data_IF_028210018787
#
_entry.id   IF_028210018787
#
_cell.length_a   1.000
_cell.length_b   1.000
_cell.length_c   1.000
_cell.angle_alpha   90.00
_cell.angle_beta   90.00
_cell.angle_gamma   90.00
#
_symmetry.space_group_name_H-M   'P 1'
#
loop_
_entity.id
_entity.type
_entity.pdbx_description
1 polymer ?
#
# COMPACT_ATOMS: atom_id res chain seq x y z
N UNK A 1 16.65 33.06 -11.97
CA UNK A 1 16.19 33.20 -14.07
C UNK A 1 16.27 32.01 -14.74
N UNK A 2 16.48 30.81 -14.26
CA UNK A 2 16.62 29.45 -14.94
C UNK A 2 14.96 28.58 -15.20
N UNK A 3 14.20 29.47 -14.81
CA UNK A 3 12.96 28.84 -14.89
C UNK A 3 12.32 28.60 -16.47
N UNK A 4 12.31 27.06 -16.35
CA UNK A 4 11.66 26.47 -17.58
C UNK A 4 9.89 26.10 -17.63
N UNK A 5 8.83 26.13 -18.21
CA UNK A 5 7.38 25.87 -18.28
C UNK A 5 7.84 24.16 -18.51
N UNK A 6 6.16 23.75 -17.80
CA UNK A 6 6.50 22.19 -18.28
C UNK A 6 5.77 22.08 -19.76
N UNK A 7 5.62 21.09 -20.09
CA UNK A 7 5.39 20.55 -21.41
C UNK A 7 3.60 19.95 -21.42
N UNK A 8 2.95 20.48 -22.62
CA UNK A 8 1.58 20.36 -22.76
C UNK A 8 1.52 18.84 -23.74
N UNK A 9 1.05 17.56 -22.81
CA UNK A 9 1.08 16.14 -23.88
C UNK A 9 -0.43 15.93 -24.14
N UNK A 10 -0.67 16.39 -25.11
CA UNK A 10 -1.93 16.04 -25.72
C UNK A 10 -2.35 14.84 -26.28
N UNK A 11 -3.59 13.76 -25.86
CA UNK A 11 -3.67 12.89 -26.15
C UNK A 11 -5.81 12.23 -26.46
N UNK A 12 -5.34 11.66 -27.14
CA UNK A 12 -7.06 11.18 -27.63
C UNK A 12 -7.45 10.67 -26.19
N UNK A 13 -6.95 9.41 -25.44
CA UNK A 13 -7.14 8.88 -24.32
C UNK A 13 -5.92 8.82 -23.63
N UNK A 14 -6.40 9.07 -22.38
CA UNK A 14 -5.04 9.26 -21.35
C UNK A 14 -5.03 8.25 -20.35
N UNK A 15 -4.10 7.08 -20.27
CA UNK A 15 -4.00 6.07 -19.32
C UNK A 15 -3.31 6.35 -18.00
N UNK A 16 -3.88 6.83 -16.55
CA UNK A 16 -3.15 6.81 -15.45
C UNK A 16 -2.68 5.69 -14.82
N UNK A 17 -1.08 5.52 -14.74
CA UNK A 17 -0.99 4.24 -13.95
C UNK A 17 0.43 5.09 -13.00
N UNK A 18 -0.12 5.91 -12.63
CA UNK A 18 1.20 6.67 -11.35
C UNK A 18 0.73 5.85 -9.85
N UNK A 19 0.03 4.58 -9.87
CA UNK A 19 0.23 3.78 -8.53
C UNK A 19 -0.31 4.19 -7.75
N UNK A 20 0.06 3.67 -6.81
CA UNK A 20 -0.90 3.39 -5.24
C UNK A 20 -0.87 5.58 -4.96
N UNK A 21 -2.30 5.69 -4.60
CA UNK A 21 -2.01 7.07 -4.00
C UNK A 21 -1.57 7.94 -4.84
N UNK A 22 -1.75 7.80 -6.42
CA UNK A 22 -1.27 8.76 -6.94
C UNK A 22 -1.38 10.47 -7.48
N UNK A 23 -1.23 11.56 -7.31
CA UNK A 23 -1.82 12.15 -7.47
C UNK A 23 -2.16 12.93 -8.31
N UNK A 24 -1.76 12.28 -9.78
CA UNK A 24 -3.28 12.77 -10.65
C UNK A 24 -4.28 11.39 -11.11
N UNK A 25 -4.00 10.30 -10.61
CA UNK A 25 -5.62 9.82 -10.05
C UNK A 25 -6.30 10.63 -9.14
N UNK A 26 -5.60 11.03 -8.14
CA UNK A 26 -6.39 11.40 -6.91
C UNK A 26 -7.44 12.53 -7.22
N UNK A 27 -6.54 13.68 -8.37
CA UNK A 27 -7.57 14.50 -8.52
C UNK A 27 -8.53 13.95 -9.77
N UNK A 28 -7.91 13.18 -10.52
CA UNK A 28 -9.43 12.46 -11.62
C UNK A 28 -10.53 12.36 -10.57
N UNK A 29 -10.11 11.10 -9.97
CA UNK A 29 -11.40 11.03 -9.33
C UNK A 29 -11.72 11.49 -8.21
N UNK A 30 -11.51 12.96 -7.75
CA UNK A 30 -12.09 13.44 -7.10
C UNK A 30 -13.07 14.68 -7.78
N UNK A 31 -12.37 15.16 -9.13
CA UNK A 31 -12.67 16.14 -9.83
C UNK A 31 -14.47 15.44 -10.74
N UNK A 32 -14.44 14.08 -10.83
CA UNK A 32 -15.07 13.17 -11.69
C UNK A 32 -16.40 12.39 -10.60
N UNK A 33 -15.92 13.06 -9.69
CA UNK A 33 -16.59 11.73 -8.07
C UNK A 33 -16.91 10.36 -8.67
N UNK A 34 -15.73 9.94 -8.98
CA UNK A 34 -15.72 8.36 -9.38
C UNK A 34 -15.68 7.64 -8.01
N UNK A 35 -15.50 8.08 -7.01
CA UNK A 35 -15.29 7.33 -5.67
C UNK A 35 -16.96 6.97 -4.76
N UNK A 36 -18.16 7.77 -5.58
CA UNK A 36 -19.31 7.91 -4.75
C UNK A 36 -19.67 6.76 -4.18
N UNK A 37 -20.46 5.84 -4.93
CA UNK A 37 -20.78 4.40 -4.81
C UNK A 37 -19.65 3.15 -4.12
N UNK A 38 -18.57 3.67 -3.81
CA UNK A 38 -17.47 2.55 -3.55
C UNK A 38 -17.23 2.73 -1.88
N UNK A 39 -16.65 1.91 -1.29
CA UNK A 39 -16.09 2.19 0.49
C UNK A 39 -14.75 3.11 -0.28
N UNK A 40 -14.44 3.46 0.78
CA UNK A 40 -12.85 4.17 0.84
C UNK A 40 -11.93 3.33 0.94
N UNK A 41 -10.58 3.05 0.05
CA UNK A 41 -10.05 2.82 0.16
C UNK A 41 -8.88 2.41 1.09
N UNK A 42 -8.43 1.39 1.90
CA UNK A 42 -7.19 1.16 2.53
C UNK A 42 -6.13 1.29 1.79
N UNK A 43 -5.15 1.70 2.83
CA UNK A 43 -3.64 1.22 2.16
C UNK A 43 -2.77 0.61 3.45
N UNK A 44 -1.94 0.15 3.14
CA UNK A 44 -0.51 -0.16 3.55
C UNK A 44 0.51 0.33 3.49
N UNK A 45 1.76 0.40 4.05
CA UNK A 45 2.91 0.98 4.47
C UNK A 45 4.08 -0.08 4.52
N UNK A 46 4.58 -0.71 2.98
CA UNK A 46 5.33 -1.59 3.07
C UNK A 46 6.76 -1.14 3.07
N UNK A 47 7.64 -1.76 3.69
CA UNK A 47 8.61 -1.39 4.04
C UNK A 47 9.79 -2.52 3.41
N UNK A 48 11.00 -2.38 2.50
CA UNK A 48 11.49 -3.47 2.19
C UNK A 48 13.16 -3.29 2.04
N UNK A 49 13.62 -4.17 2.41
CA UNK A 49 15.42 -4.50 2.58
C UNK A 49 16.05 -5.36 1.49
N UNK A 50 17.25 -4.80 0.70
CA UNK A 50 18.07 -5.91 0.07
C UNK A 50 19.03 -6.39 1.39
N UNK A 51 19.56 -7.67 1.40
CA UNK A 51 20.19 -8.21 2.03
C UNK A 51 21.14 -8.99 1.37
N UNK A 52 22.73 -9.37 1.57
CA UNK A 52 23.48 -9.19 1.30
C UNK A 52 23.33 -11.01 2.82
N UNK A 53 23.66 -12.05 2.31
CA UNK A 53 23.88 -12.84 3.73
C UNK A 53 25.00 -14.28 3.49
N UNK A 54 25.42 -14.89 3.98
CA UNK A 54 26.11 -15.87 4.23
C UNK A 54 25.40 -16.76 3.14
N UNK A 55 25.95 -17.55 2.27
CA UNK A 55 25.13 -18.69 1.65
C UNK A 55 25.07 -19.16 2.59
N UNK A 56 23.58 -20.18 1.60
CA UNK A 56 23.16 -21.40 2.27
C UNK A 56 21.36 -21.10 4.07
N UNK A 57 22.13 -19.51 3.79
CA UNK A 57 20.44 -19.40 4.89
C UNK A 57 19.15 -19.82 4.24
N UNK A 58 18.92 -19.64 3.12
CA UNK A 58 17.51 -20.33 2.63
C UNK A 58 18.19 -20.68 1.06
N UNK A 59 17.37 -21.91 0.67
CA UNK A 59 17.30 -21.91 -0.92
C UNK A 59 16.54 -21.15 -1.65
N UNK A 60 17.63 -20.53 -2.71
CA UNK A 60 17.02 -19.43 -3.77
C UNK A 60 15.18 -19.93 -4.26
N UNK A 61 14.33 -19.07 -3.76
CA UNK A 61 13.23 -19.37 -4.46
C UNK A 61 12.38 -19.67 -3.46
N UNK A 62 12.78 -19.71 -1.92
CA UNK A 62 12.08 -19.56 -0.96
C UNK A 62 11.08 -18.50 -0.67
N UNK A 63 10.07 -18.32 0.00
CA UNK A 63 9.32 -17.53 -0.04
C UNK A 63 8.37 -17.68 1.55
N UNK A 64 8.36 -16.90 2.34
CA UNK A 64 8.31 -16.30 4.02
C UNK A 64 7.16 -15.65 3.54
N UNK A 65 6.35 -15.78 4.56
CA UNK A 65 5.00 -14.73 4.93
C UNK A 65 5.20 -14.48 6.86
N UNK A 66 4.61 -13.92 7.57
CA UNK A 66 4.99 -14.10 8.85
C UNK A 66 3.75 -12.98 9.08
N UNK A 67 2.74 -13.03 10.33
CA UNK A 67 1.95 -12.83 10.67
C UNK A 67 2.03 -12.41 12.40
N UNK A 68 1.69 -11.40 12.98
CA UNK A 68 1.47 -11.23 14.13
C UNK A 68 2.72 -10.32 15.31
N UNK A 69 3.66 -10.67 15.92
CA UNK A 69 4.72 -9.61 16.40
C UNK A 69 5.88 -9.29 14.77
N UNK A 70 6.27 -8.30 15.51
CA UNK A 70 5.65 -7.05 16.59
C UNK A 70 4.81 -6.20 16.58
N UNK A 71 3.30 -6.58 15.33
CA UNK A 71 2.15 -6.06 15.60
C UNK A 71 1.19 -6.64 16.61
N UNK A 72 0.45 -5.96 17.03
CA UNK A 72 -0.70 -5.76 18.02
C UNK A 72 -1.52 -6.98 17.36
N UNK A 73 -2.89 -7.72 18.04
CA UNK A 73 -3.79 -8.28 17.08
C UNK A 73 -5.06 -7.52 16.91
N UNK A 74 -4.58 -5.77 17.07
CA UNK A 74 -5.49 -5.01 16.51
C UNK A 74 -4.83 -4.33 15.16
N UNK A 75 -3.76 -4.48 14.74
CA UNK A 75 -2.99 -4.14 14.11
C UNK A 75 -3.22 -5.28 12.53
N UNK A 76 -3.08 -4.76 11.54
CA UNK A 76 -2.77 -5.06 10.21
C UNK A 76 -1.52 -5.69 9.75
N UNK A 77 -0.80 -6.35 9.16
CA UNK A 77 0.31 -6.24 8.98
C UNK A 77 1.05 -7.67 8.81
N UNK A 78 2.34 -7.52 8.30
CA UNK A 78 3.17 -8.66 8.67
C UNK A 78 4.65 -8.50 8.17
N UNK A 79 5.12 -9.93 7.78
CA UNK A 79 6.75 -9.70 7.36
C UNK A 79 6.39 -10.71 6.27
N UNK A 80 7.82 -10.07 5.23
CA UNK A 80 7.89 -11.51 4.07
C UNK A 80 9.75 -11.24 4.17
N UNK A 81 10.13 -12.61 3.94
CA UNK A 81 11.46 -12.79 3.50
C UNK A 81 11.20 -13.78 1.94
N UNK A 82 12.31 -13.27 1.42
CA UNK A 82 12.41 -14.01 -0.38
C UNK A 82 13.66 -13.98 -0.57
N UNK A 83 14.21 -15.45 -0.95
CA UNK A 83 15.16 -16.18 -1.28
C UNK A 83 15.91 -15.41 -2.87
N UNK A 84 16.48 -14.47 -2.91
CA UNK A 84 16.64 -13.94 -4.24
C UNK A 84 17.43 -15.17 -5.09
N UNK A 85 18.64 -15.41 -4.53
CA UNK A 85 19.69 -16.02 -4.73
C UNK A 85 20.11 -17.12 -3.32
N UNK A 86 21.31 -17.85 -3.53
CA UNK A 86 21.95 -18.46 -2.25
C UNK A 86 22.43 -17.47 -1.24
N UNK A 87 22.83 -15.99 -1.55
CA UNK A 87 23.57 -15.06 -0.58
C UNK A 87 22.25 -13.75 -0.82
N UNK A 88 21.41 -13.88 -1.73
CA UNK A 88 20.66 -12.66 -1.16
C UNK A 88 19.29 -12.85 -0.99
N UNK A 89 18.55 -12.12 0.18
CA UNK A 89 17.67 -12.03 0.75
C UNK A 89 16.18 -10.49 0.87
N UNK A 90 15.79 -10.88 0.02
CA UNK A 90 14.59 -9.80 -0.08
C UNK A 90 13.71 -9.63 1.44
N UNK A 91 13.81 -8.81 2.53
CA UNK A 91 13.07 -8.85 3.54
C UNK A 91 12.37 -7.33 3.45
N UNK A 92 10.77 -7.65 4.27
CA UNK A 92 10.26 -6.46 4.33
C UNK A 92 9.31 -6.98 5.02
N UNK A 93 8.29 -5.41 5.51
CA UNK A 93 7.45 -5.55 6.51
C UNK A 93 6.58 -4.76 6.18
N UNK A 94 4.81 -4.94 6.16
CA UNK A 94 3.84 -4.58 5.69
C UNK A 94 3.26 -4.10 7.20
N UNK A 95 2.36 -2.87 7.29
CA UNK A 95 1.81 -2.00 8.59
C UNK A 95 0.62 -1.64 7.84
N UNK A 96 -0.80 -1.95 7.60
CA UNK A 96 -1.96 -1.23 7.40
C UNK A 96 -2.15 0.30 8.01
N UNK A 97 -2.17 0.86 7.37
CA UNK A 97 -2.30 2.79 7.55
C UNK A 97 -4.03 2.92 8.47
N UNK A 98 -4.96 1.93 8.60
CA UNK A 98 -5.65 1.89 9.54
C UNK A 98 -5.75 1.43 10.91
N UNK A 99 -4.60 1.49 10.91
CA UNK A 99 -4.27 1.49 12.55
C UNK A 99 -4.77 2.32 13.63
N UNK A 100 -5.35 2.04 14.73
CA UNK A 100 -5.81 3.14 15.32
C UNK A 100 -4.97 3.50 16.59
N UNK A 101 -3.80 3.07 17.16
CA UNK A 101 -2.69 3.79 17.86
C UNK A 101 -2.12 4.44 17.51
N UNK A 102 -1.55 5.75 18.07
CA UNK A 102 -1.39 7.11 17.53
C UNK A 102 0.37 6.93 17.79
N UNK A 103 0.58 6.08 18.44
CA UNK A 103 2.34 5.60 19.32
C UNK A 103 3.23 4.14 17.79
N UNK A 104 1.70 3.91 17.59
CA UNK A 104 2.70 3.15 16.33
C UNK A 104 3.55 3.76 15.43
N UNK A 105 4.87 3.46 15.21
CA UNK A 105 5.69 3.43 14.32
C UNK A 105 6.07 2.78 13.40
N UNK A 106 5.50 2.50 12.43
CA UNK A 106 6.10 1.65 11.21
C UNK A 106 7.52 1.31 11.04
N UNK A 107 8.00 1.83 11.17
CA UNK A 107 9.50 1.72 10.36
C UNK A 107 10.04 1.28 11.65
N UNK A 108 9.87 1.51 13.10
CA UNK A 108 10.34 0.79 14.40
C UNK A 108 10.33 -0.26 14.19
N UNK A 109 8.59 -1.10 13.82
CA UNK A 109 8.26 -2.20 14.12
C UNK A 109 8.56 -3.16 13.30
N UNK A 110 8.99 -2.13 11.26
CA UNK A 110 9.91 -3.02 11.37
C UNK A 110 11.10 -3.35 11.26
N UNK A 111 12.09 -2.59 11.99
CA UNK A 111 13.22 -2.97 12.88
C UNK A 111 12.97 -3.67 13.95
N UNK A 112 11.81 -3.81 14.72
CA UNK A 112 12.15 -4.96 15.73
C UNK A 112 11.54 -6.42 15.63
N UNK A 113 10.93 -6.44 14.06
CA UNK A 113 10.59 -7.39 13.41
C UNK A 113 11.79 -8.21 13.27
N UNK A 114 12.97 -7.39 12.42
CA UNK A 114 14.48 -8.18 12.12
C UNK A 114 15.18 -9.26 13.71
N UNK A 115 14.80 -8.00 14.71
CA UNK A 115 15.17 -8.72 15.90
C UNK A 115 14.93 -10.07 16.33
N UNK A 116 13.37 -10.69 15.78
CA UNK A 116 12.68 -12.09 15.95
C UNK A 116 14.14 -13.21 15.74
N UNK A 117 14.57 -14.16 16.70
CA UNK A 117 15.04 -14.61 16.85
C UNK A 117 15.03 -15.58 15.07
N UNK A 118 14.48 -15.47 14.32
CA UNK A 118 14.02 -16.43 13.08
C UNK A 118 14.87 -15.76 11.97
N UNK A 119 14.33 -14.29 11.90
CA UNK A 119 14.60 -13.41 10.81
C UNK A 119 16.45 -12.70 11.21
N UNK A 120 16.59 -12.25 12.47
CA UNK A 120 17.90 -12.23 13.15
C UNK A 120 19.11 -13.38 12.88
N UNK A 121 18.14 -15.04 12.60
CA UNK A 121 19.35 -15.43 12.28
C UNK A 121 19.59 -15.85 11.00
N UNK A 122 18.91 -15.58 10.27
CA UNK A 122 19.21 -15.18 8.44
C UNK A 122 19.74 -14.20 8.67
N UNK A 123 19.79 -13.19 8.59
CA UNK A 123 20.36 -11.92 8.22
C UNK A 123 21.87 -12.17 8.89
N UNK A 124 22.44 -12.47 10.01
CA UNK A 124 23.42 -12.90 10.88
C UNK A 124 24.32 -12.85 10.06
N UNK A 125 25.53 -12.17 10.40
CA UNK A 125 26.73 -11.44 9.23
C UNK A 125 26.64 -11.09 7.79
N UNK A 126 25.10 -10.87 7.68
CA UNK A 126 25.25 -10.22 6.33
C UNK A 126 25.02 -8.75 6.74
N UNK A 127 24.61 -8.11 5.07
CA UNK A 127 24.86 -6.48 5.16
C UNK A 127 23.69 -6.35 4.17
N UNK A 128 22.74 -4.99 4.98
CA UNK A 128 21.56 -4.38 3.79
C UNK A 128 22.94 -3.88 2.90
N UNK A 129 22.14 -4.22 1.66
CA UNK A 129 22.61 -3.25 0.35
C UNK A 129 21.54 -2.42 -0.26
N UNK A 130 20.44 -2.32 -0.07
CA UNK A 130 19.30 -1.36 -0.42
C UNK A 130 18.34 -1.27 0.46
N UNK A 131 17.65 0.16 0.81
CA UNK A 131 16.42 -0.03 1.70
C UNK A 131 14.95 0.89 0.53
N UNK A 132 13.55 0.84 0.47
CA UNK A 132 13.02 1.17 -0.20
C UNK A 132 11.68 0.74 0.97
N UNK A 133 10.68 2.18 0.81
CA UNK A 133 9.17 2.28 1.40
C UNK A 133 8.32 2.24 0.73
N UNK A 134 7.06 1.91 0.17
CA UNK A 134 6.26 2.23 -0.56
C UNK A 134 4.71 1.73 -0.35
N UNK A 135 3.81 2.87 -0.20
CA UNK A 135 2.38 2.75 0.28
C UNK A 135 1.45 1.26 -0.99
N UNK A 136 0.85 0.75 -0.55
CA UNK A 136 0.16 -0.13 -1.13
C UNK A 136 -1.77 -0.26 -1.01
N UNK A 137 -2.57 -0.33 -2.22
CA UNK A 137 -3.68 -0.21 -1.74
C UNK A 137 -4.39 -1.48 -0.78
N UNK A 138 -5.20 -1.69 -0.45
CA UNK A 138 -5.90 -2.86 0.34
C UNK A 138 -7.25 -3.01 0.71
N UNK A 139 -7.71 -1.54 0.00
CA UNK A 139 -9.50 -1.66 0.25
C UNK A 139 -10.02 -2.96 -0.95
N UNK A 140 -9.69 -3.46 -1.30
CA UNK A 140 -10.19 -4.81 -2.40
C UNK A 140 -11.16 -4.11 -3.07
N UNK A 141 -12.07 -5.02 -3.64
CA UNK A 141 -12.88 -5.34 -4.92
C UNK A 141 -13.56 -3.53 -4.58
N UNK A 142 -14.50 -3.74 -3.27
CA UNK A 142 -15.65 -2.46 -3.01
C UNK A 142 -14.77 -1.28 -3.33
N UNK A 143 -13.44 -0.77 -2.95
CA UNK A 143 -12.90 0.58 -3.14
C UNK A 143 -11.64 0.64 -4.52
N UNK A 144 -12.42 0.29 -5.44
CA UNK A 144 -11.83 0.43 -6.53
C UNK A 144 -13.13 1.31 -7.24
N UNK A 145 -12.21 2.69 -7.86
CA UNK A 145 -13.46 3.57 -8.12
C UNK A 145 -14.18 3.68 -10.22
N UNK A 146 -14.80 3.90 -9.98
CA UNK A 146 -14.95 4.29 -11.25
C UNK A 146 -14.05 4.14 -12.43
N UNK A 147 -13.22 3.19 -13.20
CA UNK A 147 -11.97 3.34 -13.40
C UNK A 147 -12.13 4.15 -14.96
N UNK A 148 -13.23 4.05 -15.56
CA UNK A 148 -13.37 5.18 -17.13
C UNK A 148 -14.50 6.15 -16.97
N UNK A 149 -13.83 7.71 -17.65
CA UNK A 149 -13.98 8.49 -17.92
C UNK A 149 -14.33 8.99 -19.52
N UNK A 150 -14.46 10.41 -19.55
CA UNK A 150 -14.21 10.71 -20.78
C UNK A 150 -13.07 11.15 -21.44
N UNK A 151 -11.97 10.66 -22.28
CA UNK A 151 -10.39 10.55 -22.44
C UNK A 151 -9.67 10.02 -21.07
N UNK A 152 -9.94 9.28 -20.34
CA UNK A 152 -9.40 8.65 -19.63
C UNK A 152 -9.65 7.22 -19.19
N UNK A 153 -8.38 6.54 -18.51
CA UNK A 153 -8.59 5.35 -17.97
C UNK A 153 -7.62 4.96 -16.64
N UNK A 154 -8.10 4.64 -15.37
CA UNK A 154 -7.39 4.36 -14.41
C UNK A 154 -7.09 3.09 -14.70
N UNK A 155 -5.52 2.44 -14.30
CA UNK A 155 -5.02 1.13 -13.84
C UNK A 155 -3.87 1.19 -12.92
N UNK A 156 -4.59 -0.57 -13.20
CA UNK A 156 -3.23 -0.94 -11.30
C UNK A 156 -3.31 -0.71 -10.54
N UNK A 157 -2.72 0.17 -9.53
CA UNK A 157 -2.56 0.42 -8.22
C UNK A 157 -2.94 1.75 -8.08
N UNK A 158 -3.24 2.80 -9.16
CA UNK A 158 -3.82 3.60 -9.44
C UNK A 158 -5.47 3.31 -8.81
N UNK A 159 -6.17 2.16 -9.59
CA UNK A 159 -7.22 2.17 -9.68
C UNK A 159 -7.62 1.00 -8.02
N UNK A 160 -6.26 0.97 -7.86
CA UNK A 160 -6.60 -0.12 -6.48
C UNK A 160 -6.45 -1.55 -6.65
N UNK A 161 -6.40 -1.85 -7.75
CA UNK A 161 -6.17 -3.59 -8.45
C UNK A 161 -5.38 -4.82 -7.78
N UNK A 162 -5.60 -4.68 -6.65
CA UNK A 162 -4.14 -5.59 -5.70
C UNK A 162 -5.04 -6.72 -5.04
N UNK A 163 -4.83 -8.37 -5.29
CA UNK A 163 -5.05 -9.13 -4.17
C UNK A 163 -4.19 -8.68 -3.02
N UNK A 164 -5.08 -8.01 -1.89
CA UNK A 164 -4.28 -7.92 -0.90
C UNK A 164 -3.85 -9.56 0.04
N UNK A 165 -4.99 -10.43 0.41
CA UNK A 165 -4.62 -11.82 0.30
C UNK A 165 -3.20 -12.50 0.05
N UNK A 166 -3.35 -12.10 -1.17
CA UNK A 166 -1.78 -12.66 -1.95
C UNK A 166 -0.67 -12.07 -1.73
N UNK A 167 -0.82 -10.65 -0.97
CA UNK A 167 0.26 -9.66 -1.55
C UNK A 167 0.65 -9.43 -2.59
N UNK A 168 -0.18 -9.61 -3.82
CA UNK A 168 -0.03 -9.43 -5.50
C UNK A 168 -0.53 -8.75 -5.78
N UNK A 169 0.07 -7.56 -6.55
CA UNK A 169 -0.86 -6.42 -7.35
C UNK A 169 0.23 -6.20 -8.95
N UNK A 170 1.52 -6.87 -9.20
CA UNK A 170 1.80 -6.55 -10.23
C UNK A 170 1.16 -6.86 -11.64
N UNK A 171 0.57 -8.74 -11.34
CA UNK A 171 0.29 -8.92 -12.34
C UNK A 171 -1.19 -8.57 -12.72
N UNK A 172 -2.05 -8.42 -12.06
CA UNK A 172 -3.29 -7.24 -11.84
C UNK A 172 -2.59 -5.99 -12.97
N UNK A 173 -1.92 -5.28 -12.20
CA UNK A 173 -1.56 -3.98 -13.09
C UNK A 173 -1.06 -4.41 -14.29
N UNK A 174 -0.44 -5.13 -14.94
CA UNK A 174 -0.17 -5.68 -16.21
C UNK A 174 -1.43 -5.97 -17.10
N UNK A 175 -2.43 -6.46 -16.16
CA UNK A 175 -3.81 -7.29 -16.73
C UNK A 175 -4.47 -6.22 -17.32
N UNK A 176 -4.23 -4.76 -16.55
CA UNK A 176 -5.34 -3.83 -16.76
C UNK A 176 -4.98 -3.22 -17.62
N UNK A 177 -3.29 -2.48 -17.80
CA UNK A 177 -2.96 -2.18 -18.90
C UNK A 177 -3.01 -2.72 -20.07
N UNK A 178 -3.15 -4.50 -20.37
CA UNK A 178 -3.34 -4.98 -21.67
C UNK A 178 -4.90 -3.99 -21.68
N UNK A 179 -5.93 -4.71 -20.88
CA UNK A 179 -6.99 -4.19 -21.21
C UNK A 179 -7.26 -2.53 -21.39
N UNK A 180 -6.83 -1.74 -20.89
CA UNK A 180 -6.71 -0.22 -21.09
C UNK A 180 -6.31 -0.34 -22.74
N UNK A 181 -5.26 -0.73 -23.46
CA UNK A 181 -5.08 -0.43 -24.47
C UNK A 181 -5.56 -1.23 -25.32
N UNK A 182 -6.77 -2.17 -25.19
CA UNK A 182 -7.43 -2.67 -25.78
C UNK A 182 -8.69 -1.65 -26.20
N UNK A 183 -8.90 -1.37 -25.09
CA UNK A 183 -10.33 -0.53 -25.25
C UNK A 183 -9.58 1.03 -25.78
N UNK A 184 -8.65 1.69 -25.15
CA UNK A 184 -8.21 2.92 -25.89
C UNK A 184 -7.57 2.61 -27.97
N UNK A 185 -7.13 1.52 -27.85
CA UNK A 185 -7.26 1.27 -29.54
C UNK A 185 -8.77 1.59 -30.05
N UNK A 186 -9.30 0.69 -29.87
CA UNK A 186 -10.87 0.47 -30.18
C UNK A 186 -11.33 2.25 -30.01
N UNK A 187 -11.39 2.93 -28.98
CA UNK A 187 -11.50 4.54 -29.03
C UNK A 187 -10.97 5.62 -29.81
N UNK A 188 -9.08 5.09 -30.39
CA UNK A 188 -8.45 6.08 -31.08
C UNK A 188 -8.83 5.43 -32.66
N UNK A 189 -9.45 4.12 -32.87
CA UNK A 189 -10.20 4.04 -34.22
C UNK A 189 -11.53 4.58 -34.41
N UNK A 190 -12.01 4.47 -33.78
CA UNK A 190 -13.62 4.72 -34.04
C UNK A 190 -13.69 6.62 -33.79
N UNK A 191 -12.81 7.28 -33.28
CA UNK A 191 -12.22 8.83 -32.94
C UNK A 191 -13.24 9.19 -31.87
N UNK A 192 -13.51 8.30 -30.82
CA UNK A 192 -14.67 8.42 -30.25
C UNK A 192 -13.50 8.06 -28.28
N UNK A 193 -13.20 8.81 -27.85
CA UNK A 193 -13.22 8.66 -26.62
C UNK A 193 -14.05 8.76 -25.71
N UNK A 194 -15.08 8.80 -25.53
CA UNK A 194 -16.29 8.93 -24.53
C UNK A 194 -16.16 7.73 -23.28
N UNK A 195 -16.65 8.36 -22.44
CA UNK A 195 -16.79 7.30 -21.43
C UNK A 195 -17.69 5.70 -21.93
N UNK A 196 -18.24 6.06 -22.50
CA UNK A 196 -19.21 4.54 -23.38
C UNK A 196 -18.47 4.13 -24.24
N UNK A 197 -17.66 4.49 -25.01
CA UNK A 197 -16.57 3.72 -25.57
C UNK A 197 -15.42 3.12 -24.95
N UNK A 198 -15.07 3.80 -23.93
CA UNK A 198 -13.63 3.21 -23.14
C UNK A 198 -14.76 2.42 -21.60
N UNK A 199 -15.78 2.31 -21.69
CA UNK A 199 -16.77 1.43 -20.76
C UNK A 199 -16.26 -0.36 -21.15
N UNK A 200 -15.78 -0.48 -22.44
CA UNK A 200 -14.77 -1.65 -22.83
C UNK A 200 -14.27 -2.71 -21.89
N UNK A 201 -13.23 -1.58 -21.73
CA UNK A 201 -12.03 -1.50 -20.02
C UNK A 201 -13.05 -2.10 -19.01
N UNK A 202 -13.79 -1.50 -18.73
CA UNK A 202 -15.01 -2.31 -17.35
C UNK A 202 -15.16 -3.40 -17.91
N UNK A 203 -16.24 -3.49 -19.09
CA UNK A 203 -16.56 -5.16 -19.31
C UNK A 203 -15.33 -6.39 -19.12
N UNK A 204 -14.11 -5.35 -19.55
CA UNK A 204 -12.60 -6.72 -19.95
C UNK A 204 -12.31 -7.09 -18.29
N UNK A 205 -12.88 -5.96 -16.90
CA UNK A 205 -12.49 -6.46 -15.91
C UNK A 205 -13.18 -7.40 -15.39
N UNK A 206 -14.42 -6.74 -15.74
CA UNK A 206 -15.83 -7.18 -15.06
C UNK A 206 -15.91 -8.74 -14.85
N UNK A 207 -16.02 -9.23 -16.43
CA UNK A 207 -15.99 -10.80 -17.14
C UNK A 207 -14.64 -11.10 -16.96
N UNK A 208 -13.50 -10.98 -17.06
CA UNK A 208 -11.74 -11.57 -16.73
C UNK A 208 -11.44 -11.78 -15.56
N UNK A 209 -10.05 -12.02 -15.78
CA UNK A 209 -9.29 -12.95 -14.79
C UNK A 209 -9.49 -11.79 -13.58
N UNK A 210 -9.53 -10.43 -13.45
CA UNK A 210 -8.99 -9.29 -12.45
C UNK A 210 -10.15 -9.61 -11.73
N UNK A 211 -11.50 -9.64 -12.20
CA UNK A 211 -12.78 -9.92 -11.11
C UNK A 211 -12.81 -11.27 -10.41
N UNK A 212 -12.32 -12.03 -11.27
CA UNK A 212 -11.99 -13.77 -10.91
C UNK A 212 -11.61 -13.92 -9.89
N UNK A 213 -10.32 -13.15 -9.34
CA UNK A 213 -9.15 -13.63 -8.18
C UNK A 213 -9.13 -12.21 -7.86
N UNK A 214 -10.46 -10.65 -7.31
CA UNK A 214 -10.41 -9.96 -6.65
C UNK A 214 -11.98 -9.92 -5.93
N UNK A 215 -13.07 -10.60 -6.63
CA UNK A 215 -14.18 -10.88 -6.21
C UNK A 215 -14.18 -11.82 -4.97
N UNK A 216 -13.27 -12.99 -5.23
CA UNK A 216 -13.31 -13.44 -3.98
C UNK A 216 -12.86 -13.46 -2.60
N UNK A 217 -12.07 -12.52 -2.50
CA UNK A 217 -11.05 -11.87 -1.51
C UNK A 217 -11.87 -10.25 -0.88
N UNK A 218 -12.97 -10.30 -1.97
CA UNK A 218 -13.37 -8.67 -1.76
C UNK A 218 -13.51 -8.16 -0.51
N UNK A 219 -13.71 -8.83 1.06
CA UNK A 219 -13.92 -8.58 2.17
C UNK A 219 -13.01 -8.57 3.34
N UNK A 220 -12.14 -9.34 2.53
CA UNK A 220 -10.73 -9.55 3.54
C UNK A 220 -10.22 -8.50 3.99
N UNK A 221 -9.49 -7.57 3.65
CA UNK A 221 -9.06 -6.72 4.27
C UNK A 221 -10.10 -5.90 5.30
N UNK A 222 -11.35 -5.80 5.18
CA UNK A 222 -12.48 -5.45 5.95
C UNK A 222 -12.55 -6.02 7.19
N UNK A 223 -12.41 -7.54 7.06
CA UNK A 223 -12.16 -8.43 8.29
C UNK A 223 -11.12 -8.16 9.53
N UNK A 224 -10.03 -7.46 8.34
CA UNK A 224 -9.20 -7.63 9.74
C UNK A 224 -9.37 -6.01 10.72
N UNK A 225 -10.06 -5.35 10.43
CA UNK A 225 -11.09 -4.19 11.36
C UNK A 225 -11.37 -4.83 12.73
N UNK A 226 -12.31 -5.97 12.79
CA UNK A 226 -12.06 -6.70 13.80
C UNK A 226 -10.64 -7.58 14.80
N UNK A 227 -9.29 -7.68 14.20
CA UNK A 227 -8.83 -8.09 14.58
C UNK A 227 -7.94 -9.41 13.82
N UNK A 228 -6.67 -9.86 13.88
CA UNK A 228 -5.78 -10.75 13.12
C UNK A 228 -6.36 -12.34 13.60
N UNK A 229 -7.08 -12.66 14.61
CA UNK A 229 -7.82 -13.68 14.35
C UNK A 229 -9.04 -14.06 13.87
N UNK A 230 -10.00 -12.77 13.77
CA UNK A 230 -11.44 -12.55 13.39
C UNK A 230 -10.61 -12.68 11.34
N UNK A 231 -10.51 -11.85 11.31
CA UNK A 231 -9.41 -11.61 9.92
C UNK A 231 -9.10 -13.09 9.59
N UNK A 232 -8.08 -13.85 9.91
CA UNK A 232 -8.07 -14.65 9.51
C UNK A 232 -8.89 -16.41 9.18
N UNK A 233 -9.89 -15.82 10.40
CA UNK A 233 -10.80 -17.27 10.07
C UNK A 233 -11.64 -16.74 9.00
N UNK A 234 -12.44 -15.30 8.41
CA UNK A 234 -12.95 -14.81 7.22
C UNK A 234 -11.82 -14.85 6.77
N UNK A 235 -10.87 -14.93 6.28
CA UNK A 235 -9.94 -15.07 5.16
C UNK A 235 -9.82 -16.59 4.98
N UNK A 236 -9.95 -17.30 5.66
CA UNK A 236 -9.78 -19.19 5.54
C UNK A 236 -11.29 -19.54 5.09
N UNK A 237 -12.27 -18.71 5.39
CA UNK A 237 -13.87 -19.06 5.58
C UNK A 237 -13.89 -18.87 3.49
N UNK A 238 -13.51 -17.52 3.45
CA UNK A 238 -13.54 -16.46 2.09
C UNK A 238 -13.13 -17.07 0.46
N UNK A 239 -12.15 -18.31 1.19
CA UNK A 239 -11.49 -19.28 -0.08
C UNK A 239 -12.54 -20.47 -0.56
N UNK A 240 -13.21 -20.63 0.55
CA UNK A 240 -14.09 -22.04 0.49
C UNK A 240 -15.61 -21.21 -0.27
N UNK A 241 -15.78 -19.98 0.90
CA UNK A 241 -17.51 -19.19 0.06
C UNK A 241 -17.25 -18.45 -1.22
N UNK A 242 -16.37 -18.55 -1.76
CA UNK A 242 -15.82 -17.18 -2.68
C UNK A 242 -15.82 -15.69 -2.21
N UNK A 243 -16.26 -15.56 -0.58
CA UNK A 243 -15.93 -14.24 0.30
C UNK A 243 -17.82 -13.87 0.11
N UNK A 244 -18.26 -14.79 0.07
CA UNK A 244 -20.11 -14.88 0.89
C UNK A 244 -19.61 -14.62 2.15
N UNK A 245 -20.47 -13.36 2.51
CA UNK A 245 -21.15 -13.09 3.96
C UNK A 245 -22.14 -12.54 3.89
N UNK A 246 -23.13 -12.23 5.50
CA UNK A 246 -24.14 -12.05 5.41
C UNK A 246 -24.08 -10.39 5.25
N UNK A 247 -23.01 -9.55 5.93
CA UNK A 247 -23.17 -8.35 4.68
C UNK A 247 -22.24 -8.05 3.70
N UNK A 248 -22.69 -8.01 2.45
CA UNK A 248 -21.83 -7.58 1.39
C UNK A 248 -22.14 -6.22 1.04
N UNK A 249 -21.61 -5.02 0.84
CA UNK A 249 -19.92 -4.95 1.27
C UNK A 249 -20.04 -5.16 2.91
N UNK A 250 -18.69 -5.46 3.24
CA UNK A 250 -18.37 -5.34 4.82
C UNK A 250 -18.12 -3.97 5.01
N UNK A 251 -18.13 -3.22 6.03
CA UNK A 251 -18.08 -2.28 6.28
C UNK A 251 -16.82 -1.18 6.62
N UNK A 252 -16.49 -0.55 5.78
CA UNK A 252 -15.17 0.28 6.03
C UNK A 252 -14.93 1.73 6.54
N UNK A 253 -14.19 1.91 7.05
CA UNK A 253 -13.81 3.60 7.22
C UNK A 253 -12.25 4.00 6.90
N UNK A 254 -11.73 5.15 6.07
CA UNK A 254 -10.65 5.55 5.60
C UNK A 254 -9.92 5.30 6.95
N UNK A 255 -8.78 5.19 6.23
CA UNK A 255 -7.93 4.51 7.69
C UNK A 255 -7.11 6.07 8.33
N UNK A 256 -7.25 7.43 8.05
CA UNK A 256 -7.04 8.66 8.70
C UNK A 256 -8.05 8.87 9.77
N UNK A 257 -9.49 8.30 9.71
CA UNK A 257 -10.79 8.38 10.33
C UNK A 257 -10.79 7.19 11.59
N UNK A 258 -9.83 6.22 11.31
CA UNK A 258 -9.59 5.37 12.64
C UNK A 258 -8.32 5.49 13.76
N UNK A 259 -7.47 6.53 13.64
CA UNK A 259 -6.45 7.27 13.94
C UNK A 259 -7.11 7.99 15.52
N UNK A 260 -6.56 6.96 16.55
CA UNK A 260 -7.08 7.55 17.92
C UNK A 260 -6.55 8.66 18.49
N UNK A 261 -6.72 9.79 19.34
CA UNK A 261 -6.00 10.40 19.89
C UNK A 261 -5.09 9.69 21.20
N UNK A 262 -3.58 10.45 21.31
CA UNK A 262 -2.98 9.67 22.17
C UNK A 262 -4.60 9.82 23.78
N UNK A 263 -4.93 10.51 24.05
CA UNK A 263 -5.55 10.55 25.37
C UNK A 263 -7.27 9.24 25.24
N UNK A 264 -7.30 9.15 24.02
CA UNK A 264 -8.80 8.42 23.62
C UNK A 264 -8.08 6.92 23.56
N UNK A 265 -6.66 6.43 23.00
CA UNK A 265 -6.35 5.40 23.01
C UNK A 265 -5.63 4.68 24.35
N UNK A 266 -4.88 5.65 25.32
CA UNK A 266 -4.05 4.94 26.09
C UNK A 266 -5.10 5.70 27.77
N UNK A 267 -5.57 6.38 27.41
CA UNK A 267 -6.03 7.16 28.72
C UNK A 267 -5.04 8.37 29.47
N UNK A 268 -5.41 8.03 30.90
CA UNK A 268 -4.32 8.83 31.56
C UNK A 268 -2.44 8.17 31.45
N UNK A 269 -2.56 6.43 31.16
CA UNK A 269 -1.12 6.16 31.69
C UNK A 269 -0.77 5.63 29.82
N UNK A 270 0.23 7.11 29.46
CA UNK A 270 0.61 6.81 28.39
C UNK A 270 2.12 6.30 28.30
N UNK A 271 2.55 5.39 27.47
CA UNK A 271 2.98 4.56 27.67
C UNK A 271 4.64 5.46 27.43
N UNK A 272 5.67 5.64 27.64
CA UNK A 272 7.22 5.77 27.25
C UNK A 272 7.53 5.29 26.16
N UNK A 273 7.46 5.91 25.17
CA UNK A 273 7.91 5.42 23.63
C UNK A 273 9.23 4.67 23.93
N UNK A 274 9.76 3.67 23.84
CA UNK A 274 10.88 2.86 23.95
C UNK A 274 11.76 3.07 22.40
N UNK A 275 12.49 3.78 21.99
CA UNK A 275 13.42 3.59 21.20
C UNK A 275 13.96 2.28 20.90
N UNK A 276 14.00 1.98 19.74
CA UNK A 276 15.02 0.73 19.74
C UNK A 276 16.12 0.92 19.53
N UNK A 277 17.35 0.03 20.08
CA UNK A 277 19.06 0.20 19.96
C UNK A 277 18.98 0.08 18.66
N UNK A 278 19.42 0.65 17.92
CA UNK A 278 20.22 0.73 16.70
C UNK A 278 21.43 0.35 16.77
N UNK A 279 22.20 -0.64 15.99
CA UNK A 279 23.11 -1.54 15.88
C UNK A 279 23.89 -1.22 14.48
N UNK A 280 23.16 -0.61 13.21
CA UNK A 280 23.69 -0.79 11.95
C UNK A 280 24.39 -1.90 11.08
N UNK A 281 23.84 -3.12 12.23
CA UNK A 281 24.15 -4.46 11.93
C UNK A 281 23.20 -5.17 11.41
N UNK A 282 21.90 -5.10 12.06
CA UNK A 282 20.63 -5.69 11.64
C UNK A 282 19.92 -4.95 12.31
N UNK A 283 19.67 -3.72 12.63
CA UNK A 283 18.85 -2.53 12.76
C UNK A 283 19.58 -1.28 12.39
N UNK A 284 18.21 -0.78 11.61
CA UNK A 284 18.97 1.12 11.04
C UNK A 284 17.87 1.62 11.79
N UNK A 285 19.15 3.13 12.14
CA UNK A 285 17.98 4.71 12.04
C UNK A 285 17.49 4.56 10.47
N UNK A 286 16.45 5.75 10.52
CA UNK A 286 15.45 6.75 9.35
C UNK A 286 16.99 7.11 8.37
N UNK A 287 17.76 8.02 9.17
CA UNK A 287 18.24 8.23 8.07
C UNK A 287 19.73 7.52 7.53
N UNK A 288 19.84 6.65 8.51
CA UNK A 288 20.62 5.68 7.47
C UNK A 288 19.75 4.53 6.58
N UNK A 289 18.72 4.72 6.58
CA UNK A 289 17.84 3.91 5.51
C UNK A 289 17.31 4.86 4.55
N UNK A 290 17.40 6.09 4.56
CA UNK A 290 17.67 6.47 3.68
C UNK A 290 18.31 7.31 2.77
N UNK A 291 19.64 6.91 3.39
CA UNK A 291 20.92 7.12 2.31
C UNK A 291 21.22 5.79 1.99
N UNK A 292 20.57 4.56 2.28
CA UNK A 292 20.38 3.17 1.28
C UNK A 292 19.56 3.21 0.16
N UNK A 293 18.34 4.23 0.49
CA UNK A 293 17.32 4.36 -0.67
C UNK A 293 18.14 4.92 -1.96
N UNK A 294 19.22 5.74 -1.68
CA UNK A 294 19.41 6.32 -2.87
C UNK A 294 18.22 8.04 -3.59
N UNK A 295 17.60 8.15 -2.60
CA UNK A 295 16.61 9.25 -2.60
C UNK A 295 17.55 10.53 -2.74
N UNK A 296 17.26 11.81 -3.41
CA UNK A 296 18.01 12.41 -3.82
C UNK A 296 16.92 13.60 -4.93
N UNK A 297 16.77 14.99 -4.25
CA UNK A 297 16.16 16.17 -5.02
C UNK A 297 16.91 17.53 -4.91
N UNK A 298 16.45 18.29 -5.90
CA UNK A 298 17.21 19.31 -6.10
C UNK A 298 16.84 20.15 -4.67
N UNK A 299 17.62 20.94 -4.26
CA UNK A 299 17.55 21.48 -2.59
C UNK A 299 16.84 23.02 -2.87
N UNK A 300 17.03 23.36 -3.92
CA UNK A 300 16.24 24.41 -4.27
C UNK A 300 15.23 24.10 -5.64
N UNK A 301 14.28 23.51 -4.95
CA UNK A 301 13.28 23.44 -5.31
C UNK A 301 11.67 23.24 -4.38
N UNK A 302 10.84 24.16 -4.49
CA UNK A 302 9.79 24.17 -3.57
C UNK A 302 9.63 22.58 -3.00
N UNK A 303 8.74 22.54 -1.58
CA UNK A 303 8.73 21.63 -1.04
C UNK A 303 7.21 20.89 -1.75
N UNK A 304 7.59 19.44 -2.24
CA UNK A 304 6.33 18.86 -2.83
C UNK A 304 5.32 18.05 -1.60
N UNK A 305 5.88 18.14 -0.72
CA UNK A 305 4.88 17.73 0.53
C UNK A 305 4.14 19.20 0.80
N UNK A 306 2.76 19.02 0.49
CA UNK A 306 2.37 20.36 1.03
C UNK A 306 1.25 20.27 1.73
N UNK A 307 1.21 21.24 2.76
CA UNK A 307 0.28 21.26 4.03
C UNK A 307 -0.53 22.29 4.08
N UNK A 308 -1.76 22.15 3.51
CA UNK A 308 -2.55 23.29 3.55
C UNK A 308 -2.73 24.05 4.64
N UNK A 309 -3.04 23.36 5.60
CA UNK A 309 -3.22 24.64 7.45
C UNK A 309 -1.81 24.31 7.75
N UNK A 310 -0.64 25.23 7.68
CA UNK A 310 0.68 25.01 8.20
C UNK A 310 0.83 24.94 9.94
N UNK A 311 -0.22 25.36 10.75
CA UNK A 311 -0.48 25.84 12.02
C UNK A 311 -0.86 23.94 13.03
N UNK A 312 -1.56 23.13 12.34
CA UNK A 312 -1.95 21.84 12.40
C UNK A 312 -1.27 21.39 13.01
N UNK A 313 0.08 21.17 12.44
CA UNK A 313 1.36 20.06 12.93
C UNK A 313 1.72 20.73 14.54
N UNK A 314 1.46 22.17 14.61
CA UNK A 314 2.07 22.33 16.14
C UNK A 314 1.04 22.62 16.82
N UNK A 315 -0.14 22.33 16.51
CA UNK A 315 -1.19 22.64 17.09
C UNK A 315 -1.49 20.84 17.01
N UNK A 316 -2.95 20.66 16.79
CA UNK A 316 -3.48 19.93 16.85
C UNK A 316 -2.80 18.00 16.63
N UNK A 317 -2.06 18.17 15.68
CA UNK A 317 -1.35 16.63 15.35
C UNK A 317 -0.17 16.66 16.82
N UNK A 318 0.44 17.82 17.22
CA UNK A 318 1.55 17.43 18.35
C UNK A 318 0.73 17.63 19.73
N UNK A 319 -0.98 17.55 19.89
CA UNK A 319 -1.37 17.76 21.01
C UNK A 319 -2.08 16.57 20.96
N UNK A 320 -2.67 16.19 20.21
CA UNK A 320 -3.99 14.84 20.19
C UNK A 320 -2.97 13.52 19.63
N UNK A 321 -1.95 13.51 19.16
CA UNK A 321 -1.44 12.81 18.62
C UNK A 321 -0.15 12.50 18.74
N UNK A 322 0.75 13.32 19.15
CA UNK A 322 2.25 13.28 19.33
C UNK A 322 3.02 13.87 18.42
N UNK A 323 2.42 14.34 16.76
CA UNK A 323 3.03 14.01 15.51
C UNK A 323 3.99 12.73 15.08
N UNK A 324 2.76 11.30 14.87
CA UNK A 324 3.01 10.90 14.35
C UNK A 324 3.39 10.29 13.20
#
# INVERSE_FOLDING_TARGET
>A
SNFEPGVDIRATVTILADGVRGNLTKTLVSRFDLSRDRLPQSYALGFKELWHVPPGRLTPGTVIHTLGHPLRFEEFGGGFLYALSAEEISVGFVVGLDYRDPLLDPHQAFQRFKMHPFVSSLLSAGQMIRYGAKALPEGGWHAIPKPCVDGAIIVGDAAGFVNSLRLKGIHLAMRTGMYAAEAAFEAVRANDPSAGQLSKFQELVDNGAVRHELYPVRNVHQSFAYGLPAGLIYAGLSLITKGWWMQDPMLARAGHERLSTVKGYYGEEIPEISSLKVDRSLTFDRLTNVHYSGTRHSEDQPSHLLVHDTDICRTRCRTEYRNP
#
